data_IF_515875183964
#
_entry.id   IF_515875183964
#
_cell.length_a   1.000
_cell.length_b   1.000
_cell.length_c   1.000
_cell.angle_alpha   90.00
_cell.angle_beta   90.00
_cell.angle_gamma   90.00
#
_symmetry.space_group_name_H-M   'P 1'
#
loop_
_entity.id
_entity.type
_entity.pdbx_description
1 polymer ?
#
# COMPACT_ATOMS: atom_id res chain seq x y z
N UNK A 1 -5.73 -9.25 -11.28
CA UNK A 1 -5.69 -8.95 -9.66
C UNK A 1 -5.34 -7.52 -10.39
N UNK A 2 -5.59 -7.01 -9.39
CA UNK A 2 -5.37 -5.48 -9.01
C UNK A 2 -4.21 -5.28 -7.83
N UNK A 3 -3.17 -5.16 -8.11
CA UNK A 3 -1.78 -5.56 -7.26
C UNK A 3 -1.27 -4.80 -7.32
N UNK A 4 -1.29 -3.49 -8.24
CA UNK A 4 -0.23 -2.62 -7.69
C UNK A 4 0.02 -1.35 -6.94
N UNK A 5 0.62 -0.65 -6.98
CA UNK A 5 0.75 0.57 -5.65
C UNK A 5 -0.30 1.86 -6.70
N UNK A 6 -0.21 1.46 -7.72
CA UNK A 6 -1.71 2.70 -8.66
C UNK A 6 -2.59 2.16 -8.76
N UNK A 7 -3.47 0.83 -8.25
CA UNK A 7 -4.50 0.05 -7.95
C UNK A 7 -4.84 0.70 -6.54
N UNK A 8 -4.01 0.66 -5.46
CA UNK A 8 -4.20 1.04 -4.33
C UNK A 8 -4.68 2.51 -4.28
N UNK A 9 -3.52 3.55 -5.16
CA UNK A 9 -4.15 4.83 -4.84
C UNK A 9 -5.15 5.10 -5.45
N UNK A 10 -5.99 4.51 -6.55
CA UNK A 10 -6.74 4.39 -6.97
C UNK A 10 -8.28 3.86 -6.33
N UNK A 11 -7.93 3.00 -5.45
CA UNK A 11 -8.77 2.80 -4.39
C UNK A 11 -8.96 3.39 -2.93
N UNK A 12 -7.80 4.13 -2.90
CA UNK A 12 -8.38 5.16 -2.06
C UNK A 12 -8.69 6.67 -2.50
N UNK A 13 -8.51 7.00 -3.55
CA UNK A 13 -9.67 8.28 -3.95
C UNK A 13 -11.01 7.64 -3.96
N UNK A 14 -11.13 6.70 -4.85
CA UNK A 14 -12.78 6.12 -4.55
C UNK A 14 -12.98 6.31 -3.10
N UNK A 15 -12.34 5.87 -2.28
CA UNK A 15 -12.90 6.12 -1.07
C UNK A 15 -13.10 7.31 -0.60
N UNK A 16 -12.19 8.24 -0.96
CA UNK A 16 -12.08 9.80 -0.55
C UNK A 16 -13.63 10.16 -1.41
N UNK A 17 -14.03 9.82 -2.60
CA UNK A 17 -15.03 10.61 -2.98
C UNK A 17 -16.21 9.81 -2.34
N UNK A 18 -16.48 8.57 -2.20
CA UNK A 18 -17.49 7.62 -1.38
C UNK A 18 -17.26 8.57 -0.13
N UNK A 19 -16.75 9.07 0.80
CA UNK A 19 -16.75 9.94 2.17
C UNK A 19 -17.40 11.58 1.68
N UNK A 20 -17.01 11.75 0.46
CA UNK A 20 -17.29 12.96 0.27
C UNK A 20 -19.28 13.48 -0.71
N UNK A 21 -19.74 11.98 -0.60
CA UNK A 21 -20.81 12.03 -1.00
C UNK A 21 -21.83 12.87 0.38
N UNK A 22 -22.27 13.69 -0.47
CA UNK A 22 -23.42 15.08 0.98
C UNK A 22 -24.92 14.07 1.00
N UNK A 23 -25.20 12.86 0.37
CA UNK A 23 -26.02 12.10 0.71
C UNK A 23 -26.26 11.25 1.51
N UNK A 24 -24.64 11.13 1.94
CA UNK A 24 -24.17 9.58 2.95
C UNK A 24 -24.37 10.68 4.28
N UNK A 25 -25.34 9.62 5.19
CA UNK A 25 -25.60 10.51 6.51
C UNK A 25 -25.92 9.03 7.35
N UNK A 26 -25.83 9.07 8.93
CA UNK A 26 -26.94 8.42 9.95
C UNK A 26 -25.84 6.85 9.61
N UNK A 27 -26.29 5.77 9.64
CA UNK A 27 -26.01 4.84 9.85
C UNK A 27 -24.95 4.21 8.72
N UNK A 28 -25.07 4.80 7.38
CA UNK A 28 -24.60 4.31 6.18
C UNK A 28 -23.00 4.80 6.32
N UNK A 29 -23.21 6.70 6.80
CA UNK A 29 -21.87 7.39 7.35
C UNK A 29 -21.02 6.65 8.22
N UNK A 30 -21.61 5.90 9.24
CA UNK A 30 -20.56 5.38 10.24
C UNK A 30 -20.06 4.25 9.96
N UNK A 31 -20.65 3.42 8.81
CA UNK A 31 -19.86 2.13 8.55
C UNK A 31 -19.18 2.47 7.11
N UNK A 32 -19.28 3.73 6.47
CA UNK A 32 -18.25 3.82 5.45
C UNK A 32 -17.14 4.79 6.00
N UNK A 33 -16.94 5.32 6.94
CA UNK A 33 -16.16 5.68 8.22
C UNK A 33 -15.15 4.31 8.45
N UNK A 34 -16.13 3.36 8.70
CA UNK A 34 -15.49 2.54 9.60
C UNK A 34 -14.31 1.72 8.09
N UNK A 35 -14.98 1.60 6.82
CA UNK A 35 -14.38 1.03 6.32
C UNK A 35 -13.14 1.50 5.31
N UNK A 36 -13.50 3.34 5.52
CA UNK A 36 -12.01 4.27 5.28
C UNK A 36 -11.00 3.51 6.03
N UNK A 37 -11.20 3.70 7.46
CA UNK A 37 -10.38 3.08 8.51
C UNK A 37 -9.25 2.02 8.29
N UNK A 38 -10.53 0.86 7.66
CA UNK A 38 -10.02 -0.13 7.68
C UNK A 38 -9.14 -0.01 5.90
N UNK A 39 -9.62 0.44 5.13
CA UNK A 39 -8.67 0.68 3.97
C UNK A 39 -7.68 1.12 4.10
N UNK A 40 -7.18 2.16 4.61
CA UNK A 40 -6.38 3.38 5.28
C UNK A 40 -5.47 2.10 6.21
N UNK A 41 -5.58 1.79 6.91
CA UNK A 41 -4.56 0.77 7.84
C UNK A 41 -4.01 -0.57 6.65
N UNK A 42 -4.81 -0.97 5.86
CA UNK A 42 -3.93 -2.19 4.73
C UNK A 42 -3.25 -1.38 4.23
N UNK A 43 -3.83 -0.13 3.37
CA UNK A 43 -3.01 0.42 2.78
C UNK A 43 -1.26 0.92 3.32
N UNK A 44 -1.45 1.16 4.63
CA UNK A 44 -0.40 1.95 5.32
C UNK A 44 0.67 0.29 4.79
N UNK A 45 -0.19 -0.85 5.55
CA UNK A 45 0.91 -2.05 5.20
C UNK A 45 1.68 -2.13 3.64
N UNK A 46 0.51 -2.02 2.85
CA UNK A 46 1.36 -2.58 1.63
C UNK A 46 1.97 -1.03 1.16
N UNK A 47 2.32 -0.21 1.83
CA UNK A 47 2.96 0.73 1.41
C UNK A 47 4.63 0.49 2.18
N UNK A 48 4.22 0.13 3.64
CA UNK A 48 5.13 -0.15 4.42
C UNK A 48 6.42 -1.15 3.51
N UNK A 49 5.67 -2.23 3.03
CA UNK A 49 6.21 -3.04 2.48
C UNK A 49 7.29 -3.04 0.98
N UNK A 50 6.14 -1.93 0.60
CA UNK A 50 6.84 -1.56 -0.86
C UNK A 50 7.97 -0.80 -0.64
N UNK A 51 8.24 0.17 0.70
CA UNK A 51 9.30 1.04 1.36
C UNK A 51 10.29 0.03 1.47
N UNK A 52 10.00 -0.98 2.47
CA UNK A 52 11.42 -2.41 2.07
C UNK A 52 11.92 -2.97 1.58
N UNK A 53 10.63 -3.20 0.50
CA UNK A 53 11.26 -3.64 -0.63
C UNK A 53 12.40 -2.62 -1.48
N UNK A 54 11.90 -1.16 -1.50
CA UNK A 54 12.68 -0.37 -1.82
C UNK A 54 13.89 -0.07 -1.36
N UNK A 55 14.41 0.13 0.03
CA UNK A 55 15.33 0.38 0.75
C UNK A 55 16.08 -0.87 0.74
N UNK A 56 15.37 -2.31 0.47
CA UNK A 56 16.36 -3.76 0.08
C UNK A 56 16.97 -3.47 -0.93
N UNK A 57 16.42 -2.43 -2.32
CA UNK A 57 17.00 -2.77 -3.23
C UNK A 57 17.71 -1.26 -3.68
N UNK A 58 17.89 -0.12 -3.01
CA UNK A 58 18.82 0.67 -3.00
C UNK A 58 20.26 -0.07 -2.59
N UNK A 59 19.98 -0.46 -1.12
CA UNK A 59 21.21 -1.29 -0.34
C UNK A 59 22.04 -2.28 -1.18
N UNK A 60 20.79 -3.14 -2.31
CA UNK A 60 21.58 -3.62 -3.24
C UNK A 60 22.60 -2.76 -4.11
N UNK A 61 22.05 -1.69 -4.44
CA UNK A 61 22.94 -1.03 -5.70
C UNK A 61 24.11 0.41 -4.53
N UNK A 62 24.27 0.24 -3.92
CA UNK A 62 24.83 0.73 -3.05
C UNK A 62 26.26 -0.10 -2.33
N UNK A 63 26.10 -1.47 -2.73
CA UNK A 63 27.07 -2.38 -2.44
C UNK A 63 27.84 -2.70 -3.59
N UNK A 64 29.25 -1.98 -3.06
CA UNK A 64 30.55 -1.49 -4.21
C UNK A 64 30.81 -3.26 -4.59
N UNK A 65 30.21 -4.21 -3.40
CA UNK A 65 30.93 -5.87 -3.70
C UNK A 65 29.64 -6.11 -4.07
N UNK A 66 29.56 -7.48 -5.13
CA UNK A 66 28.75 -8.21 -5.44
C UNK A 66 28.08 -9.19 -4.76
N UNK A 67 28.75 -9.71 -3.47
CA UNK A 67 28.50 -10.95 -3.06
C UNK A 67 27.80 -10.64 -1.90
N UNK A 68 27.26 -9.55 -1.30
CA UNK A 68 26.36 -9.37 -0.46
C UNK A 68 24.63 -9.77 -0.74
N UNK A 69 24.54 -11.10 -0.23
CA UNK A 69 22.61 -11.55 -0.60
C UNK A 69 21.83 -10.41 0.67
N UNK A 70 21.19 -10.28 -0.30
CA UNK A 70 20.20 -9.37 0.11
C UNK A 70 18.81 -10.86 0.54
N UNK A 71 18.40 -10.41 1.97
CA UNK A 71 17.54 -12.07 2.60
C UNK A 71 16.51 -12.21 1.68
N UNK A 72 16.24 -12.94 1.52
CA UNK A 72 14.96 -13.78 0.35
C UNK A 72 13.32 -13.12 0.47
N UNK A 73 13.51 -12.63 1.85
CA UNK A 73 12.20 -12.21 2.49
C UNK A 73 12.22 -11.08 2.23
N UNK A 74 12.96 -10.17 1.25
CA UNK A 74 13.09 -8.69 0.58
C UNK A 74 13.30 -8.77 -0.57
N UNK A 75 13.36 -10.25 -1.25
CA UNK A 75 13.42 -9.75 -2.88
C UNK A 75 11.67 -9.79 -3.38
N UNK A 76 11.49 -9.08 -3.53
CA UNK A 76 10.54 -8.41 -4.49
C UNK A 76 10.00 -9.28 -5.02
N UNK A 77 8.64 -10.02 -5.38
CA UNK A 77 8.62 -11.48 -5.61
C UNK A 77 7.80 -11.01 -7.10
N UNK A 78 9.21 -11.04 -8.13
CA UNK A 78 9.22 -11.22 -9.80
C UNK A 78 9.64 -12.99 -9.61
N UNK A 79 8.72 -12.97 -10.66
CA UNK A 79 8.67 -14.37 -11.33
C UNK A 79 9.70 -13.86 -12.59
#
# INVERSE_FOLDING_TARGET
MKNTLGDLNNHLFAQLERLSDEDLSGEKLEEEINRAKTITSVSHQIISNGSLVLDAAKLREDRINADTKVPKMLEGGGQ
#
